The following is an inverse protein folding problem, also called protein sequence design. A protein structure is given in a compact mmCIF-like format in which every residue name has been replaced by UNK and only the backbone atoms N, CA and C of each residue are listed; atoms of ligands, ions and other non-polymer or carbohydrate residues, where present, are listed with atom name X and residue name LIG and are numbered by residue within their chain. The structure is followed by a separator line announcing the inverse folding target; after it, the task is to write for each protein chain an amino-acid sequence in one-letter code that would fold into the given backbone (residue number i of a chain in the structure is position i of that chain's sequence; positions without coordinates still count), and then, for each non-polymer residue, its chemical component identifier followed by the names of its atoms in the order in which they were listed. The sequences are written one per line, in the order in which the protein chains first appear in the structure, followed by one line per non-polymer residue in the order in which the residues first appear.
data_IF_925592167581
#
_entry.id   IF_925592167581
#
_cell.length_a   1.000
_cell.length_b   1.000
_cell.length_c   1.000
_cell.angle_alpha   90.00
_cell.angle_beta   90.00
_cell.angle_gamma   90.00
#
_symmetry.space_group_name_H-M   'P 1'
#
loop_
_entity.id
_entity.type
_entity.pdbx_description
1 polymer ?
#
# COMPACT_ATOMS: atom_id res chain seq x y z
N UNK A 1 -14.35 -1.73 16.79
CA UNK A 1 -14.02 -1.26 15.55
C UNK A 1 -12.20 -1.70 15.56
N UNK A 2 -11.66 -0.94 16.49
CA UNK A 2 -9.96 -0.24 16.18
C UNK A 2 -9.27 -2.03 16.77
N UNK A 3 -10.17 -3.04 17.30
CA UNK A 3 -9.48 -4.65 17.70
C UNK A 3 -9.72 -5.25 16.21
N UNK A 4 -10.52 -5.04 15.12
CA UNK A 4 -11.08 -5.96 13.94
C UNK A 4 -9.98 -5.26 13.24
N UNK A 5 -9.37 -3.61 13.26
CA UNK A 5 -8.68 -3.15 12.60
C UNK A 5 -7.20 -3.70 12.67
N UNK A 6 -6.61 -3.78 13.80
CA UNK A 6 -5.78 -4.60 14.05
C UNK A 6 -5.80 -5.97 13.37
N UNK A 7 -6.79 -6.88 13.32
CA UNK A 7 -6.56 -8.23 13.32
C UNK A 7 -6.56 -8.06 11.64
N UNK A 8 -7.32 -7.63 10.62
CA UNK A 8 -7.18 -7.03 9.34
C UNK A 8 -6.31 -6.69 9.06
N UNK A 9 -5.53 -5.93 9.53
CA UNK A 9 -3.70 -5.40 9.72
C UNK A 9 -3.14 -6.89 9.29
N UNK A 10 -2.93 -7.05 10.56
CA UNK A 10 -1.89 -8.83 10.78
C UNK A 10 -2.31 -9.53 9.44
N UNK A 11 -3.73 -9.78 9.36
CA UNK A 11 -3.64 -10.85 8.15
C UNK A 11 -3.61 -10.29 6.86
N UNK A 12 -3.40 -9.34 6.74
CA UNK A 12 -2.78 -8.82 5.55
C UNK A 12 -1.21 -8.49 5.57
N UNK A 13 -0.24 -8.05 6.37
CA UNK A 13 0.83 -8.58 7.37
C UNK A 13 1.53 -9.57 6.25
N UNK A 14 0.48 -10.78 7.08
CA UNK A 14 1.05 -11.88 6.56
C UNK A 14 0.37 -12.56 5.25
N UNK A 15 -0.58 -11.89 4.37
CA UNK A 15 -0.70 -12.52 3.08
C UNK A 15 0.42 -11.45 2.17
N UNK A 16 0.88 -10.68 2.83
CA UNK A 16 2.02 -9.88 1.94
C UNK A 16 3.64 -10.09 2.69
N UNK A 17 3.72 -11.01 3.43
CA UNK A 17 5.06 -11.42 4.14
C UNK A 17 6.21 -11.81 2.96
N UNK A 18 5.96 -11.91 2.06
CA UNK A 18 7.14 -11.97 1.18
C UNK A 18 7.88 -10.73 0.28
N UNK A 19 9.11 -10.62 -0.03
CA UNK A 19 9.81 -9.40 -0.25
C UNK A 19 8.98 -8.85 -1.62
N UNK A 20 8.36 -10.03 -2.63
CA UNK A 20 7.70 -9.12 -3.78
C UNK A 20 5.80 -9.38 -3.93
N UNK A 21 5.41 -9.90 -2.46
CA UNK A 21 4.17 -9.40 -2.10
C UNK A 21 4.19 -8.02 -1.36
N UNK A 22 4.78 -7.69 -0.56
CA UNK A 22 5.05 -6.66 0.21
C UNK A 22 5.59 -5.47 -0.74
N UNK A 23 6.10 -5.59 -1.60
CA UNK A 23 6.58 -4.64 -2.68
C UNK A 23 5.71 -4.06 -3.53
N UNK A 24 4.57 -4.92 -3.76
CA UNK A 24 3.64 -4.77 -4.49
C UNK A 24 2.22 -3.61 -3.85
N UNK A 25 2.18 -3.99 -2.16
CA UNK A 25 1.58 -2.86 -1.37
C UNK A 25 1.99 -1.25 -1.88
N UNK A 26 0.98 -0.66 -1.95
CA UNK A 26 1.46 1.34 -1.75
C UNK A 26 1.69 1.73 -0.41
N UNK A 27 2.90 2.09 0.04
CA UNK A 27 3.34 2.51 0.90
C UNK A 27 2.39 4.46 1.26
N UNK A 28 1.87 5.02 0.48
CA UNK A 28 1.28 5.73 0.82
C UNK A 28 -0.20 5.69 0.92
N UNK A 29 -0.21 4.46 0.58
CA UNK A 29 -2.01 4.25 1.04
C UNK A 29 -1.91 3.43 2.43
N UNK A 30 -0.61 3.30 3.00
CA UNK A 30 -0.57 2.82 4.34
C UNK A 30 -0.36 3.75 5.14
N UNK A 31 0.39 5.07 4.48
CA UNK A 31 0.88 6.18 5.32
C UNK A 31 -0.07 7.23 5.69
N UNK A 32 -0.96 6.90 4.78
CA UNK A 32 -2.44 7.90 4.95
C UNK A 32 -3.03 7.53 5.95
N UNK A 33 -3.81 5.85 5.73
CA UNK A 33 -3.97 5.35 6.72
C UNK A 33 -3.33 4.95 8.41
N UNK A 34 -2.39 5.37 8.79
CA UNK A 34 -1.83 5.42 9.81
C UNK A 34 -2.02 6.92 9.77
N UNK A 35 -1.85 7.98 9.42
CA UNK A 35 -2.05 9.44 9.63
C UNK A 35 -3.58 9.68 10.22
N UNK A 36 -4.47 9.16 9.83
CA UNK A 36 -5.67 9.09 9.97
C UNK A 36 -6.14 8.03 11.33
N UNK A 37 -5.81 7.08 11.36
CA UNK A 37 -5.63 6.76 12.45
C UNK A 37 -4.87 7.61 14.31
N UNK A 38 -3.45 8.30 13.43
CA UNK A 38 -3.04 9.27 14.64
C UNK A 38 -4.07 11.00 15.30
N UNK A 39 -4.86 11.08 14.32
CA UNK A 39 -5.50 12.34 13.97
C UNK A 39 -7.13 10.88 14.64
N UNK A 40 -7.25 10.31 14.39
CA UNK A 40 -8.28 9.49 15.25
C UNK A 40 -8.33 9.15 16.73
N UNK A 41 -6.90 8.93 16.99
CA UNK A 41 -6.36 8.75 18.39
C UNK A 41 -6.10 9.89 19.24
N UNK A 42 -5.81 11.44 18.57
CA UNK A 42 -5.99 12.50 18.81
C UNK A 42 -7.37 12.99 19.47
N UNK A 43 -8.24 13.02 18.51
CA UNK A 43 -9.92 13.05 18.89
C UNK A 43 -10.90 12.16 19.78
N UNK A 44 -10.04 10.96 19.96
CA UNK A 44 -10.59 10.03 21.36
C UNK A 44 -9.71 10.31 22.88
N UNK A 45 -8.60 11.03 22.88
CA UNK A 45 -8.26 11.81 23.97
C UNK A 45 -8.45 13.15 24.08
N UNK A 46 -8.59 14.15 23.19
CA UNK A 46 -9.57 14.99 23.75
C UNK A 46 -10.94 14.75 24.10
N UNK A 47 -12.00 14.58 23.22
CA UNK A 47 -13.22 13.64 23.87
C UNK A 47 -13.14 13.12 25.17
N UNK A 48 -11.95 12.22 25.30
CA UNK A 48 -11.90 11.87 26.67
C UNK A 48 -11.85 12.42 27.81
N UNK A 49 -11.04 13.88 27.53
CA UNK A 49 -10.88 14.53 28.62
C UNK A 49 -12.36 15.84 28.28
N UNK A 50 -12.47 16.23 27.42
CA UNK A 50 -13.97 17.19 27.26
C UNK A 50 -14.63 16.20 27.87
N UNK A 51 -14.99 15.08 28.26
CA UNK A 51 -16.24 14.13 28.67
C UNK A 51 -15.92 13.27 29.74
N UNK A 52 -15.39 13.66 30.82
CA UNK A 52 -15.06 12.61 31.96
C UNK A 52 -15.30 11.50 32.06
N UNK A 53 -17.09 11.47 32.08
CA UNK A 53 -18.15 10.08 32.14
C UNK A 53 -17.78 8.75 31.30
N UNK A 54 -16.85 9.52 30.04
CA UNK A 54 -16.91 8.32 29.16
C UNK A 54 -15.47 8.13 29.15
N UNK A 55 -14.38 8.74 29.44
CA UNK A 55 -12.88 8.91 29.59
C UNK A 55 -12.26 7.62 29.21
N UNK A 56 -12.70 6.79 30.18
CA UNK A 56 -12.14 5.08 30.19
C UNK A 56 -12.52 4.71 28.98
N UNK A 57 -13.52 4.50 28.34
CA UNK A 57 -13.85 4.21 26.89
C UNK A 57 -13.41 4.95 25.96
N UNK A 58 -12.97 6.38 25.73
CA UNK A 58 -12.38 6.99 25.04
C UNK A 58 -11.24 6.78 24.62
N UNK A 59 -10.24 6.84 25.90
CA UNK A 59 -8.79 6.37 26.46
C UNK A 59 -8.58 5.00 25.57
N UNK A 60 -9.17 3.61 26.17
CA UNK A 60 -9.06 2.55 25.96
C UNK A 60 -9.25 2.69 23.92
N UNK A 61 -10.33 3.43 23.47
CA UNK A 61 -9.91 3.22 22.13
C UNK A 61 -9.20 4.20 21.57
N UNK A 62 -8.29 5.14 22.50
CA UNK A 62 -7.24 5.61 21.89
C UNK A 62 -6.05 4.83 22.17
N UNK A 63 -5.76 4.32 23.25
CA UNK A 63 -4.96 3.39 23.31
C UNK A 63 -5.05 2.54 22.42
N UNK A 64 -5.93 1.25 21.76
CA UNK A 64 -5.63 0.71 20.28
C UNK A 64 -5.21 1.53 19.69
N UNK A 65 -5.85 2.78 19.25
CA UNK A 65 -5.47 3.19 17.89
C UNK A 65 -3.97 3.95 17.60
N UNK A 66 -3.47 3.87 19.27
CA UNK A 66 -2.17 4.29 19.64
C UNK A 66 -1.07 2.98 18.85
N UNK A 67 -1.20 2.01 19.51
CA UNK A 67 -0.67 1.08 19.16
C UNK A 67 -1.23 0.07 17.32
N UNK A 68 -2.18 0.50 16.79
CA UNK A 68 -2.55 0.49 15.91
C UNK A 68 -1.43 1.06 14.74
N UNK A 69 -1.36 2.11 14.63
CA UNK A 69 -0.71 3.27 14.09
C UNK A 69 1.21 3.30 14.43
N UNK A 70 0.98 3.53 15.58
CA UNK A 70 2.85 3.40 16.19
C UNK A 70 3.93 1.91 16.16
N UNK A 71 3.05 1.09 15.65
CA UNK A 71 3.82 -0.58 16.22
C UNK A 71 2.83 -0.65 14.23
N UNK A 72 2.02 -1.20 14.42
CA UNK A 72 1.59 -2.41 13.38
C UNK A 72 1.81 -1.45 12.14
N UNK A 73 1.55 -0.79 11.95
CA UNK A 73 1.04 0.29 10.50
C UNK A 73 2.54 0.87 10.16
N UNK A 74 3.44 1.00 11.43
CA UNK A 74 5.13 1.22 11.03
C UNK A 74 5.77 0.72 10.57
N UNK A 75 5.44 -0.98 11.53
CA UNK A 75 6.05 -1.97 11.06
C UNK A 75 5.78 -2.09 9.60
N UNK A 76 4.69 -2.03 9.35
CA UNK A 76 4.16 -2.68 7.69
C UNK A 76 5.35 -1.75 6.62
N UNK A 77 4.73 -0.61 6.89
CA UNK A 77 5.56 0.95 6.14
C UNK A 77 7.20 0.59 5.86
N UNK A 78 7.91 -0.03 7.14
CA UNK A 78 9.26 -0.49 6.90
C UNK A 78 9.33 -1.60 6.23
N UNK A 79 8.55 -2.55 6.19
CA UNK A 79 8.52 -4.14 5.69
C UNK A 79 7.95 -3.66 4.02
N UNK A 80 6.92 -2.92 3.45
CA UNK A 80 7.00 -2.59 2.28
C UNK A 80 8.23 -1.36 1.50
N UNK A 81 8.20 -0.58 2.61
CA UNK A 81 10.07 0.09 2.07
C UNK A 81 11.08 -0.67 1.74
N UNK A 82 11.53 -1.73 2.91
CA UNK A 82 12.52 -2.45 2.77
C UNK A 82 12.25 -3.86 1.39
N UNK A 83 10.98 -4.21 1.26
CA UNK A 83 10.78 -5.29 0.52
C UNK A 83 11.11 -4.32 -0.81
N UNK A 84 10.35 -2.94 -1.45
CA UNK A 84 11.01 -2.15 -2.40
C UNK A 84 12.12 -1.75 -2.87
N UNK A 85 13.44 -2.08 -1.81
CA UNK A 85 14.93 -1.78 -1.90
C UNK A 85 15.70 -3.05 -1.88
N UNK A 86 16.45 -3.52 -2.60
CA UNK A 86 17.46 -4.64 -2.84
C UNK A 86 18.03 -4.05 -1.69
N UNK A 87 18.69 -4.74 -0.26
CA UNK A 87 19.51 -4.51 0.66
C UNK A 87 20.85 -5.10 0.02
N UNK A 88 21.91 -3.85 0.24
CA UNK A 88 23.54 -4.69 -0.43
C UNK A 88 24.00 -5.53 1.43
N UNK A 89 24.35 -6.74 1.04
CA UNK A 89 24.41 -7.62 1.86
C UNK A 89 25.41 -7.21 2.62
N UNK A 90 25.13 -6.58 3.91
CA UNK A 90 26.41 -5.80 4.98
C UNK A 90 26.11 -4.74 5.68
N UNK A 91 25.41 -4.50 5.82
CA UNK A 91 24.94 -2.62 6.11
C UNK A 91 23.29 -2.67 6.99
N UNK A 92 23.28 -3.78 7.31
CA UNK A 92 21.52 -3.92 7.78
C UNK A 92 20.88 -3.08 8.84
N UNK A 93 21.78 -3.33 9.69
CA UNK A 93 21.42 -2.32 11.37
C UNK A 93 21.15 -0.87 11.41
N UNK A 94 22.26 -0.65 10.74
CA UNK A 94 22.20 0.94 11.08
C UNK A 94 21.67 1.75 10.01
N UNK A 95 21.97 0.79 8.92
CA UNK A 95 21.15 1.62 7.36
C UNK A 95 19.56 1.64 7.88
N UNK A 96 18.90 0.17 8.72
CA UNK A 96 17.60 0.23 8.90
C UNK A 96 17.32 1.01 10.49
N UNK A 97 18.15 1.77 10.81
CA UNK A 97 17.70 2.31 12.10
C UNK A 97 17.35 3.48 11.88
N UNK A 98 18.88 4.33 10.63
CA UNK A 98 18.67 5.72 10.04
C UNK A 98 17.37 5.50 9.54
N UNK A 99 16.74 5.07 8.47
CA UNK A 99 15.76 4.96 7.68
C UNK A 99 14.21 4.79 8.38
N UNK A 100 14.23 3.94 9.55
CA UNK A 100 13.43 4.17 10.42
C UNK A 100 12.95 5.78 11.15
N UNK A 101 14.30 6.26 11.59
CA UNK A 101 14.31 7.78 11.84
C UNK A 101 13.58 8.55 10.87
N UNK A 102 14.65 8.41 9.62
CA UNK A 102 13.46 9.43 8.93
C UNK A 102 12.26 8.64 8.15
N UNK A 103 11.75 7.75 8.40
CA UNK A 103 10.12 7.53 8.13
C UNK A 103 9.46 7.95 9.41
N UNK A 104 9.92 7.93 10.75
CA UNK A 104 9.08 8.47 11.93
C UNK A 104 9.27 10.26 11.51
N UNK A 105 10.04 10.61 11.43
CA UNK A 105 10.67 12.44 11.44
C UNK A 105 9.63 12.52 10.09
N UNK A 106 9.44 12.12 8.74
CA UNK A 106 8.22 12.49 7.79
C UNK A 106 7.15 12.47 8.59
N UNK A 107 6.58 11.07 9.06
CA UNK A 107 5.06 10.75 10.09
C UNK A 107 4.89 11.94 10.56
N UNK A 108 5.72 12.37 11.66
CA UNK A 108 5.50 13.30 12.52
C UNK A 108 5.29 14.69 11.92
N UNK A 109 6.20 14.75 11.05
CA UNK A 109 6.53 16.02 10.14
C UNK A 109 5.00 16.31 9.12
N UNK A 110 4.36 15.22 8.93
CA UNK A 110 3.08 15.32 8.02
C UNK A 110 1.94 15.24 9.01
N UNK A 111 2.43 14.51 10.30
CA UNK A 111 0.88 14.81 11.44
C UNK A 111 0.95 15.94 12.13
N UNK A 112 2.20 16.85 12.36
CA UNK A 112 1.82 18.51 12.43
C UNK A 112 1.57 19.44 11.91
N UNK A 113 2.27 19.36 10.69
CA UNK A 113 1.73 19.88 9.29
C UNK A 113 -0.02 19.58 9.19
N UNK A 114 -0.31 18.65 9.47
CA UNK A 114 -1.63 18.50 8.89
C UNK A 114 -2.75 18.82 10.18
N UNK A 115 -1.83 18.52 11.35
CA UNK A 115 -3.02 19.67 12.47
C UNK A 115 -3.04 21.17 12.22
N UNK A 116 -2.26 21.99 11.83
CA UNK A 116 -1.81 23.43 11.04
C UNK A 116 -2.86 23.03 10.31
N UNK A 117 -3.01 22.44 9.02
CA UNK A 117 -3.52 22.57 7.77
C UNK A 117 -5.07 22.23 8.11
N UNK A 118 -5.18 21.91 9.28
CA UNK A 118 -7.24 21.51 9.34
C UNK A 118 -7.42 22.50 10.41
N UNK A 119 -6.39 23.22 10.91
CA UNK A 119 -6.93 24.32 11.48
C UNK A 119 -6.88 25.65 10.88
N UNK A 120 -5.97 26.00 10.39
CA UNK A 120 -6.16 27.23 9.12
C UNK A 120 -7.70 26.99 8.17
N UNK A 121 -7.47 25.51 7.60
CA UNK A 121 -8.79 25.29 6.60
C UNK A 121 -10.02 24.83 7.22
N UNK A 122 -10.39 25.26 8.47
CA UNK A 122 -11.59 24.72 9.53
C UNK A 122 -12.90 24.84 8.63
N UNK A 123 -12.77 25.72 7.94
CA UNK A 123 -13.83 25.98 6.52
C UNK A 123 -14.56 24.84 6.21
N UNK A 124 -13.48 24.07 5.29
CA UNK A 124 -13.21 23.14 4.25
C UNK A 124 -12.82 21.80 5.00
N UNK A 125 -13.51 21.52 6.17
CA UNK A 125 -13.55 20.77 6.55
C UNK A 125 -14.07 19.11 6.12
N UNK A 126 -15.10 19.36 5.06
CA UNK A 126 -16.04 18.26 4.43
C UNK A 126 -15.07 17.58 3.58
N UNK A 127 -14.37 18.70 2.83
CA UNK A 127 -13.45 18.21 1.86
C UNK A 127 -11.67 17.54 2.49
N UNK A 128 -11.01 18.21 3.48
CA UNK A 128 -10.10 17.42 3.93
C UNK A 128 -10.35 16.01 4.01
N UNK A 129 -11.71 15.63 4.76
CA UNK A 129 -12.50 14.56 5.19
C UNK A 129 -12.56 13.61 4.24
N UNK A 130 -13.07 14.07 2.32
CA UNK A 130 -13.02 13.30 1.35
C UNK A 130 -11.62 12.94 1.45
N UNK A 131 -10.73 14.13 1.52
CA UNK A 131 -9.40 13.62 0.93
C UNK A 131 -8.56 12.43 1.70
N UNK A 132 -8.82 12.51 2.78
CA UNK A 132 -8.63 11.51 3.75
C UNK A 132 -9.01 10.63 3.75
N UNK A 133 -10.34 10.72 3.58
CA UNK A 133 -11.14 8.99 3.28
C UNK A 133 -10.71 8.63 1.92
N UNK A 134 -9.98 9.26 1.34
CA UNK A 134 -9.38 9.22 -0.77
C UNK A 134 -7.82 7.65 0.10
N UNK A 135 -8.20 6.80 0.92
CA UNK A 135 -6.85 6.33 1.25
C UNK A 135 -6.89 4.79 0.59
N UNK A 136 -7.94 4.52 -0.64
CA UNK A 136 -7.29 3.60 -1.19
C UNK A 136 -6.64 4.15 -2.66
N UNK A 137 -7.51 4.97 -3.25
CA UNK A 137 -7.02 5.79 -4.04
C UNK A 137 -4.87 6.01 -4.63
N UNK A 138 -4.27 5.54 -3.63
CA UNK A 138 -2.60 5.31 -4.04
C UNK A 138 -2.82 3.95 -4.46
N UNK A 139 -3.29 3.12 -4.00
CA UNK A 139 -2.93 1.98 -4.43
C UNK A 139 -3.75 0.99 -5.53
N UNK A 140 -4.81 1.72 -5.88
CA UNK A 140 -5.38 1.67 -7.35
C UNK A 140 -4.42 2.04 -8.41
N UNK A 141 -3.81 3.25 -8.05
CA UNK A 141 -2.69 3.66 -8.92
C UNK A 141 -1.79 2.94 -9.11
N UNK A 142 -1.09 2.31 -7.73
CA UNK A 142 0.45 1.69 -7.79
C UNK A 142 -0.06 0.21 -8.48
N UNK A 143 -1.50 -0.04 -8.47
CA UNK A 143 -2.01 -1.50 -9.70
C UNK A 143 -1.88 -1.70 -10.62
N UNK A 144 -2.41 -0.05 -11.05
CA UNK A 144 -2.54 0.33 -12.50
C UNK A 144 -0.65 0.55 -13.11
N UNK A 145 -0.29 0.98 -12.59
CA UNK A 145 1.51 1.41 -12.86
C UNK A 145 1.96 0.47 -12.77
N UNK A 146 2.22 -0.04 -11.58
CA UNK A 146 3.26 -1.48 -11.36
C UNK A 146 2.74 -2.61 -11.62
N UNK A 147 1.60 -3.01 -12.70
CA UNK A 147 0.89 -4.42 -13.08
C UNK A 147 0.63 -5.26 -11.81
N UNK A 148 0.24 -4.66 -10.58
CA UNK A 148 0.45 -5.44 -9.78
C UNK A 148 -0.84 -6.32 -9.29
N UNK A 149 -0.87 -7.65 -9.55
CA UNK A 149 -1.36 -8.95 -9.25
C UNK A 149 -2.02 -9.11 -7.86
N UNK A 150 -2.89 -9.03 -7.01
CA UNK A 150 -3.41 -9.12 -6.19
C UNK A 150 -2.75 -8.65 -4.62
N UNK A 151 -2.29 -7.63 -4.60
CA UNK A 151 -1.76 -6.97 -3.76
C UNK A 151 -2.20 -7.14 -2.27
N UNK A 152 -3.66 -6.83 -2.25
CA UNK A 152 -4.52 -6.66 -0.89
C UNK A 152 -5.31 -8.06 -0.96
N UNK A 153 -5.45 -8.61 0.38
CA UNK A 153 -6.39 -9.56 0.69
C UNK A 153 -8.08 -8.99 0.75
N UNK A 154 -9.05 -9.45 -0.17
CA UNK A 154 -10.22 -9.24 -0.18
C UNK A 154 -10.79 -8.94 1.20
N UNK A 155 -10.83 -9.78 2.35
CA UNK A 155 -11.41 -9.50 3.77
C UNK A 155 -10.72 -8.06 3.95
N UNK A 156 -9.30 -7.72 3.82
CA UNK A 156 -9.19 -5.61 4.32
C UNK A 156 -9.84 -4.97 3.47
N UNK A 157 -9.66 -5.44 2.55
CA UNK A 157 -10.33 -4.69 1.47
C UNK A 157 -11.72 -3.75 2.02
N UNK A 158 -12.58 -5.11 2.32
CA UNK A 158 -13.82 -5.28 2.85
C UNK A 158 -13.78 -4.54 4.37
N UNK A 159 -13.16 -5.38 5.09
CA UNK A 159 -12.99 -4.94 6.65
C UNK A 159 -12.80 -3.71 6.87
N UNK A 160 -11.66 -2.88 6.42
CA UNK A 160 -11.16 -1.74 7.14
C UNK A 160 -12.31 -0.65 5.90
N UNK A 161 -12.70 -1.02 4.74
CA UNK A 161 -13.89 0.05 3.78
C UNK A 161 -14.53 -0.18 5.45
N UNK A 162 -15.63 -0.78 5.89
CA UNK A 162 -17.00 -0.91 6.49
C UNK A 162 -16.17 -0.32 8.46
N UNK A 163 -15.07 -0.97 8.63
CA UNK A 163 -14.77 -0.36 9.71
C UNK A 163 -14.55 1.06 9.72
N UNK A 164 -13.87 1.76 8.91
CA UNK A 164 -13.59 2.33 8.64
C UNK A 164 -14.61 4.01 8.53
N UNK A 165 -15.88 3.52 7.99
CA UNK A 165 -16.77 4.21 8.13
C UNK A 165 -17.86 4.60 9.48
N UNK A 166 -17.88 3.23 10.25
CA UNK A 166 -17.87 3.67 11.65
C UNK A 166 -18.13 4.98 12.12
N UNK A 167 -17.36 5.85 12.57
CA UNK A 167 -17.28 6.71 13.11
C UNK A 167 -17.53 8.11 12.22
N UNK A 168 -17.29 7.95 10.94
CA UNK A 168 -18.08 9.42 10.47
C UNK A 168 -19.60 9.04 9.79
N UNK A 169 -20.04 7.78 9.80
CA UNK A 169 -21.62 7.86 9.98
C UNK A 169 -21.85 8.11 11.60
N UNK A 170 -21.55 7.65 12.35
CA UNK A 170 -21.81 8.16 13.63
C UNK A 170 -22.08 9.82 14.05
N UNK A 171 -20.47 10.13 13.20
CA UNK A 171 -20.97 12.22 13.57
C UNK A 171 -21.97 12.44 12.96
N UNK A 172 -22.27 11.93 11.47
CA UNK A 172 -22.46 12.85 10.72
C UNK A 172 -24.17 12.49 10.65
N UNK A 173 -24.10 10.76 10.96
CA UNK A 173 -25.36 10.59 10.56
C UNK A 173 -26.72 9.99 11.69
N UNK A 174 -26.11 10.08 13.35
CA UNK A 174 -27.09 10.42 14.33
C UNK A 174 -27.31 11.81 14.75
N UNK A 175 -28.56 12.33 14.58
CA UNK A 175 -29.13 13.66 15.10
C UNK A 175 -28.95 14.32 16.97
N UNK A 176 -28.36 12.64 17.24
CA UNK A 176 -28.07 12.97 19.04
C UNK A 176 -26.60 12.63 19.05
N UNK A 177 -25.84 13.32 18.63
CA UNK A 177 -24.37 12.67 18.65
C UNK A 177 -24.07 13.33 20.12
N UNK A 178 -23.08 12.99 20.28
CA UNK A 178 -22.00 13.58 21.31
C UNK A 178 -21.59 15.09 21.47
N UNK A 179 -21.05 14.97 20.01
CA UNK A 179 -20.44 16.24 19.40
C UNK A 179 -21.11 16.99 19.11
N UNK A 180 -22.42 17.16 19.17
CA UNK A 180 -23.75 18.07 18.62
C UNK A 180 -23.13 18.50 16.91
N UNK A 181 -22.58 17.92 16.67
CA UNK A 181 -22.46 18.30 14.99
C UNK A 181 -23.82 17.76 14.24
N UNK A 182 -24.40 18.98 13.19
CA UNK A 182 -25.40 18.89 12.73
C UNK A 182 -25.26 17.67 11.79
N UNK A 183 -26.30 17.04 11.70
CA UNK A 183 -26.53 15.43 10.68
C UNK A 183 -26.82 15.85 9.21
N UNK A 184 -26.05 15.36 8.31
CA UNK A 184 -26.26 15.29 7.19
C UNK A 184 -26.69 14.15 6.13
N UNK A 185 -27.53 13.47 6.03
CA UNK A 185 -27.74 11.88 5.54
C UNK A 185 -27.19 12.16 4.09
N UNK A 186 -27.49 12.94 3.22
CA UNK A 186 -26.74 13.32 1.73
C UNK A 186 -25.19 13.28 2.19
N UNK A 187 -24.77 13.61 2.98
CA UNK A 187 -22.97 13.70 2.73
C UNK A 187 -22.58 12.21 3.67
N UNK A 188 -23.32 11.25 4.51
CA UNK A 188 -23.36 10.37 4.88
C UNK A 188 -23.79 9.04 3.38
N UNK A 189 -24.45 9.53 2.72
CA UNK A 189 -25.10 8.17 1.43
C UNK A 189 -23.41 8.50 0.48
N UNK A 190 -23.10 10.03 0.42
CA UNK A 190 -21.95 10.38 -0.47
C UNK A 190 -20.76 9.43 -0.37
N UNK A 191 -20.17 9.84 1.31
CA UNK A 191 -19.24 8.91 1.72
C UNK A 191 -19.35 7.55 1.52
N UNK A 192 -20.14 7.00 2.14
CA UNK A 192 -20.67 5.96 1.88
C UNK A 192 -20.16 5.24 -0.16
N UNK A 193 -20.51 5.71 -1.01
CA UNK A 193 -20.70 5.81 -2.20
C UNK A 193 -18.98 6.18 -2.90
N UNK A 194 -18.69 7.13 -1.78
CA UNK A 194 -17.11 7.53 -2.43
C UNK A 194 -16.60 6.22 -1.65
N UNK A 195 -16.29 5.39 -0.69
CA UNK A 195 -15.09 5.26 -0.21
C UNK A 195 -15.26 3.53 -0.71
N UNK A 196 -16.93 3.05 -0.74
CA UNK A 196 -17.53 1.54 -1.37
C UNK A 196 -17.09 1.62 -3.38
N UNK A 197 -17.18 2.92 -3.81
CA UNK A 197 -16.58 2.80 -5.02
C UNK A 197 -14.88 2.47 -5.27
N UNK A 198 -14.37 3.17 -4.59
CA UNK A 198 -12.91 2.98 -4.18
C UNK A 198 -12.70 1.85 -4.09
N UNK A 199 -13.03 0.82 -3.10
CA UNK A 199 -12.97 -0.42 -3.08
C UNK A 199 -13.58 -1.49 -3.65
N UNK A 200 -14.69 -1.34 -4.51
CA UNK A 200 -15.24 -1.99 -5.53
C UNK A 200 -14.67 -2.26 -6.68
N UNK A 201 -13.74 -0.94 -7.40
CA UNK A 201 -12.62 -0.68 -8.02
C UNK A 201 -11.08 -1.53 -7.44
N UNK A 202 -10.76 -2.11 -6.65
CA UNK A 202 -9.82 -2.64 -5.97
C UNK A 202 -10.10 -3.83 -6.23
N UNK A 203 -11.44 -4.29 -5.68
CA UNK A 203 -11.46 -5.69 -5.89
C UNK A 203 -12.10 -6.06 -7.27
N UNK A 204 -12.56 -5.21 -7.72
CA UNK A 204 -12.70 -5.56 -9.36
C UNK A 204 -11.07 -5.54 -10.01
N UNK A 205 -10.19 -4.88 -9.98
CA UNK A 205 -8.71 -4.77 -10.26
C UNK A 205 -8.15 -5.80 -9.61
N UNK A 206 -8.74 -6.91 -8.18
CA UNK A 206 -8.59 -8.25 -8.03
C UNK A 206 -8.58 -8.96 -8.85
N UNK A 207 -10.28 -9.35 -9.24
CA UNK A 207 -10.36 -10.50 -10.18
C UNK A 207 -10.27 -10.51 -11.51
N UNK A 208 -10.46 -9.20 -12.10
CA UNK A 208 -10.13 -8.97 -13.70
C UNK A 208 -8.71 -8.38 -13.97
N UNK A 209 -7.93 -8.21 -12.74
CA UNK A 209 -6.42 -7.41 -13.06
C UNK A 209 -6.74 -6.13 -13.25
N UNK A 210 -5.29 -6.14 -12.95
CA UNK A 210 -4.93 -4.68 -12.72
C UNK A 210 -5.43 -3.29 -13.53
N UNK A 211 -5.52 -4.21 -14.79
CA UNK A 211 -5.91 -2.62 -16.20
C UNK A 211 -7.14 -3.09 -17.07
N UNK A 212 -8.10 -4.20 -16.47
CA UNK A 212 -9.34 -4.25 -16.66
C UNK A 212 -10.31 -3.53 -17.75
N UNK A 213 -9.95 -1.50 -17.14
CA UNK A 213 -10.71 -0.35 -17.66
C UNK A 213 -9.64 0.80 -17.88
N UNK A 214 -8.26 0.58 -18.17
CA UNK A 214 -7.62 1.71 -17.85
C UNK A 214 -7.13 1.71 -19.66
N UNK A 215 -7.33 2.82 -20.28
CA UNK A 215 -7.02 3.16 -21.52
C UNK A 215 -5.58 2.91 -21.61
N UNK A 216 -5.14 2.64 -23.03
CA UNK A 216 -3.75 2.12 -23.26
C UNK A 216 -2.94 3.37 -23.12
N UNK A 217 -3.45 4.98 -23.82
CA UNK A 217 -2.39 5.74 -23.60
C UNK A 217 -2.34 6.61 -21.60
N UNK A 218 -2.84 6.06 -21.05
CA UNK A 218 -1.97 6.36 -19.58
C UNK A 218 -1.75 5.11 -18.84
N UNK A 219 -1.38 4.04 -19.62
CA UNK A 219 -0.54 3.14 -19.41
C UNK A 219 0.83 3.16 -19.40
N UNK A 220 2.00 3.38 -18.42
CA UNK A 220 3.21 3.54 -18.34
C UNK A 220 3.96 2.52 -19.42
N UNK A 221 5.12 2.77 -20.05
CA UNK A 221 5.97 2.10 -21.28
C UNK A 221 6.49 0.66 -20.38
N UNK A 222 6.11 -0.46 -20.73
CA UNK A 222 6.33 -1.73 -20.32
C UNK A 222 7.52 -1.80 -21.03
N UNK A 223 8.97 -1.93 -19.70
CA UNK A 223 10.06 -2.76 -20.59
C UNK A 223 9.63 -3.95 -21.13
N UNK A 224 10.34 -4.12 -22.24
CA UNK A 224 9.69 -5.28 -22.98
C UNK A 224 11.41 -6.41 -22.93
N UNK A 225 10.31 -7.33 -22.00
CA UNK A 225 11.79 -8.34 -21.86
C UNK A 225 11.98 -9.57 -22.62
N UNK A 226 10.83 -9.30 -23.83
CA UNK A 226 11.05 -10.27 -25.27
C UNK A 226 11.21 -9.89 -26.03
N UNK A 227 13.13 -8.97 -26.03
CA UNK A 227 13.96 -8.13 -27.39
C UNK A 227 14.71 -9.07 -27.98
N UNK A 228 14.35 -8.88 -29.17
CA UNK A 228 15.69 -9.73 -30.61
C UNK A 228 16.89 -9.13 -29.75
N UNK A 229 17.81 -10.11 -29.97
CA UNK A 229 19.42 -10.20 -29.65
C UNK A 229 19.93 -10.13 -31.26
N UNK A 230 20.61 -8.85 -31.59
CA UNK A 230 20.87 -9.52 -33.20
C UNK A 230 21.76 -10.38 -33.08
N UNK A 231 22.12 -11.38 -34.23
CA UNK A 231 22.19 -13.10 -34.43
C UNK A 231 23.96 -12.65 -34.47
N UNK A 232 24.73 -11.86 -33.90
CA UNK A 232 26.26 -11.80 -33.95
C UNK A 232 27.09 -11.90 -33.08
N UNK A 233 26.58 -12.86 -32.05
CA UNK A 233 27.55 -13.56 -30.94
C UNK A 233 26.77 -14.77 -30.74
N UNK A 234 27.90 -16.06 -30.79
CA UNK A 234 27.89 -17.19 -30.85
C UNK A 234 27.80 -17.81 -29.13
N UNK A 235 27.32 -16.77 -28.22
CA UNK A 235 27.40 -16.81 -26.90
C UNK A 235 26.10 -17.64 -26.51
N UNK A 236 26.32 -19.45 -26.34
CA UNK A 236 25.50 -20.40 -25.68
C UNK A 236 25.55 -19.60 -24.12
N UNK A 237 24.41 -19.13 -23.57
CA UNK A 237 24.27 -18.04 -22.64
C UNK A 237 23.94 -19.05 -21.51
N UNK A 238 23.85 -20.00 -20.74
CA UNK A 238 23.71 -20.34 -19.63
C UNK A 238 22.86 -19.93 -18.67
N UNK A 239 21.46 -20.31 -18.20
CA UNK A 239 20.49 -19.68 -17.51
C UNK A 239 20.69 -19.96 -15.85
N UNK A 240 21.15 -19.11 -15.20
CA UNK A 240 21.92 -19.28 -13.60
C UNK A 240 20.81 -19.85 -13.09
N UNK A 241 20.10 -19.80 -12.99
CA UNK A 241 18.97 -20.55 -12.33
C UNK A 241 18.61 -21.53 -12.57
N UNK A 242 18.57 -22.56 -13.46
CA UNK A 242 18.12 -23.76 -13.57
C UNK A 242 19.63 -24.77 -14.15
N UNK A 243 20.51 -23.66 -14.60
CA UNK A 243 22.13 -23.82 -14.98
C UNK A 243 22.42 -25.19 -16.44
N UNK A 244 20.87 -24.56 -16.78
CA UNK A 244 20.95 -24.70 -18.93
C UNK A 244 21.11 -23.92 -19.36
N UNK A 245 21.43 -24.52 -20.62
CA UNK A 245 21.75 -23.62 -22.05
C UNK A 245 20.17 -23.10 -22.50
N UNK A 246 20.25 -21.79 -23.03
CA UNK A 246 19.28 -21.14 -23.50
C UNK A 246 19.67 -20.94 -24.95
N UNK A 247 18.58 -21.92 -25.60
CA UNK A 247 18.71 -22.37 -27.14
C UNK A 247 17.95 -21.09 -27.80
N UNK A 248 18.94 -19.87 -28.31
CA UNK A 248 18.07 -18.62 -28.89
C UNK A 248 17.70 -19.15 -30.20
N UNK A 249 17.86 -20.33 -31.00
CA UNK A 249 17.61 -20.60 -32.19
C UNK A 249 16.04 -21.11 -32.32
N UNK A 250 15.44 -21.67 -30.74
CA UNK A 250 14.25 -22.21 -30.96
C UNK A 250 13.06 -21.73 -30.58
N UNK A 251 12.69 -20.23 -30.37
CA UNK A 251 11.71 -19.32 -30.04
C UNK A 251 12.12 -18.29 -29.30
N UNK A 252 11.63 -17.07 -29.83
CA UNK A 252 12.02 -15.63 -29.05
C UNK A 252 10.92 -15.33 -27.99
N UNK A 253 9.99 -16.22 -27.68
CA UNK A 253 9.25 -16.33 -26.09
C UNK A 253 10.11 -17.24 -25.10
N UNK A 254 10.95 -17.73 -25.93
CA UNK A 254 11.42 -18.63 -24.58
C UNK A 254 12.52 -18.27 -23.72
N UNK A 255 13.30 -17.19 -23.97
CA UNK A 255 14.48 -16.15 -23.28
C UNK A 255 13.91 -14.91 -23.02
N UNK A 256 14.37 -14.01 -21.71
CA UNK A 256 13.65 -12.89 -21.36
C UNK A 256 15.10 -12.26 -20.74
N UNK A 257 14.97 -11.37 -21.48
CA UNK A 257 16.37 -10.13 -21.36
C UNK A 257 16.28 -9.00 -20.49
N UNK A 258 16.96 -9.20 -19.46
CA UNK A 258 16.85 -8.23 -18.32
C UNK A 258 17.32 -6.82 -18.67
N UNK A 259 16.98 -4.98 -18.05
CA UNK A 259 17.59 -4.34 -18.69
C UNK A 259 19.04 -4.33 -18.26
N UNK A 260 19.69 -5.27 -17.57
CA UNK A 260 21.14 -5.62 -17.14
C UNK A 260 21.79 -6.04 -18.04
N UNK A 261 20.96 -6.50 -19.49
CA UNK A 261 21.53 -7.21 -20.26
C UNK A 261 22.04 -8.71 -19.69
N UNK A 262 21.38 -9.73 -18.95
CA UNK A 262 21.80 -10.90 -18.44
C UNK A 262 20.45 -11.58 -19.43
N UNK A 263 21.02 -12.88 -19.50
CA UNK A 263 19.68 -13.76 -20.24
C UNK A 263 19.00 -14.53 -19.29
N UNK A 264 17.81 -14.87 -19.68
CA UNK A 264 17.26 -16.80 -18.83
C UNK A 264 16.13 -16.74 -19.53
N UNK A 265 15.91 -18.43 -19.28
CA UNK A 265 14.53 -18.94 -19.72
C UNK A 265 13.22 -17.87 -19.14
N UNK A 266 12.27 -17.94 -19.74
CA UNK A 266 11.35 -16.99 -19.53
C UNK A 266 10.22 -17.77 -18.31
N UNK A 267 10.37 -18.93 -18.28
CA UNK A 267 9.50 -19.38 -17.01
C UNK A 267 10.46 -19.63 -15.95
N UNK A 268 12.04 -19.65 -16.01
CA UNK A 268 13.15 -19.64 -14.78
C UNK A 268 12.76 -18.20 -13.87
N UNK A 269 13.02 -16.80 -14.83
CA UNK A 269 13.22 -15.49 -14.47
C UNK A 269 11.34 -15.35 -14.19
N UNK A 270 10.50 -15.78 -14.55
CA UNK A 270 9.32 -15.52 -14.08
C UNK A 270 9.01 -15.93 -12.30
N UNK A 271 9.65 -17.19 -12.24
CA UNK A 271 9.04 -17.81 -11.13
C UNK A 271 10.27 -17.16 -10.07
N UNK A 272 11.33 -16.49 -10.65
CA UNK A 272 12.01 -15.98 -9.80
C UNK A 272 12.08 -14.40 -9.45
N UNK A 273 11.59 -13.74 -10.30
CA UNK A 273 10.21 -12.40 -10.20
C UNK A 273 9.12 -12.34 -9.07
N UNK A 274 8.42 -13.87 -9.25
CA UNK A 274 7.10 -14.01 -7.85
C UNK A 274 7.83 -13.65 -6.32
N UNK A 275 9.73 -14.35 -6.73
CA UNK A 275 10.09 -14.56 -5.52
C UNK A 275 10.58 -13.12 -5.11
N UNK A 276 11.41 -12.34 -5.84
CA UNK A 276 12.53 -11.11 -5.89
C UNK A 276 12.89 -10.71 -6.90
N UNK A 277 12.35 -9.27 -7.09
CA UNK A 277 12.70 -8.25 -8.29
C UNK A 277 13.92 -7.92 -8.12
N UNK A 278 14.66 -8.93 -8.22
CA UNK A 278 16.22 -8.44 -8.78
C UNK A 278 16.69 -9.50 -9.62
N UNK A 279 17.45 -8.60 -10.51
CA UNK A 279 18.20 -9.92 -11.59
C UNK A 279 19.14 -11.15 -10.60
N UNK A 280 18.97 -12.19 -10.58
CA UNK A 280 19.62 -13.18 -10.54
C UNK A 280 21.37 -13.33 -10.18
N UNK A 281 21.67 -12.70 -11.86
CA UNK A 281 23.20 -12.43 -12.15
C UNK A 281 24.16 -11.18 -11.07
N UNK A 282 23.36 -9.85 -11.07
CA UNK A 282 23.89 -8.67 -10.75
C UNK A 282 23.16 -8.39 -9.45
N UNK A 283 21.77 -8.63 -9.18
CA UNK A 283 20.96 -7.87 -8.03
C UNK A 283 20.53 -6.71 -8.02
N UNK A 284 20.47 -5.99 -9.34
CA UNK A 284 20.30 -4.79 -9.66
C UNK A 284 18.82 -5.06 -9.78
N UNK A 285 17.89 -4.04 -9.94
CA UNK A 285 16.65 -3.85 -9.50
C UNK A 285 15.94 -4.63 -11.00
N UNK A 286 14.57 -5.49 -11.46
CA UNK A 286 14.07 -5.29 -12.80
C UNK A 286 12.66 -4.53 -12.09
N UNK A 287 12.90 -3.80 -13.79
CA UNK A 287 11.25 -3.58 -13.63
C UNK A 287 10.33 -4.28 -13.92
N UNK A 288 8.65 -4.21 -13.17
CA UNK A 288 7.91 -5.05 -13.54
C UNK A 288 7.72 -5.43 -15.13
N UNK A 289 7.49 -6.60 -15.59
CA UNK A 289 6.91 -6.86 -17.04
C UNK A 289 5.64 -6.69 -17.34
#
# INVERSE_FOLDING_TARGET
VSFLQVLLLIRQMEHSNTQSGAAKVSIVMIGQQAIMDSYLCLLHLTAGILVESLFNAFATAAFFKFVVFSIFEMRYLLAIWKATRPSNSGEGWETMRRELSFLYSRFYGILLGGVLIMYELHNYMRWILLVMYSFWIPQIVANVVRDSRKPLHPYYILGMTVTRLAIPLYVFGCPKNFMRVEASKAWCIGLCAFIGFQAAVLLLQHYFGSRCFVPRKMLPEKYNYYRRLDHDVNRSRDCVICMATIDLRRRTNDCMVTPCEHLFHSGCLQRWMDIKMECPTCRRTLPPA
#
